data_IF_074672841953
#
_entry.id   IF_074672841953
#
_cell.length_a   1.000
_cell.length_b   1.000
_cell.length_c   1.000
_cell.angle_alpha   90.00
_cell.angle_beta   90.00
_cell.angle_gamma   90.00
#
_symmetry.space_group_name_H-M   'P 1'
#
loop_
_entity.id
_entity.type
_entity.pdbx_description
1 polymer ?
#
# COMPACT_ATOMS: atom_id res chain seq x y z
N UNK A 1 17.47 -8.61 -16.16
CA UNK A 1 16.09 -7.79 -15.36
C UNK A 1 16.42 -8.44 -13.98
N UNK A 2 16.38 -6.88 -13.83
CA UNK A 2 16.16 -6.84 -11.65
C UNK A 2 15.22 -8.07 -11.58
N UNK A 3 14.63 -9.27 -10.79
CA UNK A 3 14.00 -9.66 -10.57
C UNK A 3 13.37 -8.53 -9.10
N UNK A 4 12.21 -8.48 -8.93
CA UNK A 4 11.69 -7.39 -8.11
C UNK A 4 11.16 -6.02 -8.52
N UNK A 5 11.16 -5.79 -9.75
CA UNK A 5 10.33 -4.48 -10.39
C UNK A 5 8.73 -5.06 -10.88
N UNK A 6 8.33 -5.83 -11.08
CA UNK A 6 6.95 -6.16 -11.08
C UNK A 6 6.03 -6.65 -10.03
N UNK A 7 4.74 -6.65 -9.95
CA UNK A 7 3.91 -6.66 -9.31
C UNK A 7 2.93 -7.52 -9.85
N UNK A 8 1.54 -8.21 -9.58
CA UNK A 8 1.02 -8.70 -9.95
C UNK A 8 -0.14 -8.42 -8.94
N UNK A 9 -1.28 -7.72 -9.78
CA UNK A 9 -2.64 -7.11 -9.19
C UNK A 9 -4.16 -8.42 -9.21
N UNK A 10 -4.38 -8.72 -8.19
CA UNK A 10 -5.64 -9.29 -8.10
C UNK A 10 -6.75 -8.50 -7.27
N UNK A 11 -8.07 -8.95 -7.59
CA UNK A 11 -8.93 -9.03 -7.00
C UNK A 11 -10.35 -10.66 -7.08
N UNK A 12 -10.33 -10.29 -5.76
CA UNK A 12 -10.63 -11.83 -5.57
C UNK A 12 -10.45 -12.82 -5.87
N UNK A 13 -8.40 -13.10 -5.69
CA UNK A 13 -8.23 -14.05 -6.07
C UNK A 13 -8.10 -14.06 -7.48
N UNK A 14 -8.96 -13.25 -8.63
CA UNK A 14 -8.36 -13.44 -10.09
C UNK A 14 -7.23 -12.41 -10.42
N UNK A 15 -6.54 -12.82 -11.06
CA UNK A 15 -5.28 -12.00 -11.91
C UNK A 15 -5.93 -10.93 -12.83
N UNK A 16 -5.87 -9.83 -12.59
CA UNK A 16 -6.33 -8.24 -12.85
C UNK A 16 -5.21 -7.88 -13.91
N UNK A 17 -4.18 -7.95 -13.65
CA UNK A 17 -2.90 -7.59 -14.28
C UNK A 17 -1.40 -7.35 -13.85
N UNK A 18 -0.56 -6.99 -14.30
CA UNK A 18 0.83 -6.46 -13.89
C UNK A 18 1.04 -5.29 -13.75
N UNK A 19 1.56 -4.79 -12.40
CA UNK A 19 2.50 -3.15 -12.42
C UNK A 19 3.72 -3.80 -12.62
N UNK A 20 4.64 -2.79 -13.38
CA UNK A 20 6.22 -2.81 -13.54
C UNK A 20 6.54 -1.31 -13.49
N UNK A 21 7.48 -1.57 -12.55
CA UNK A 21 8.58 0.24 -12.98
C UNK A 21 9.04 0.46 -14.17
N UNK A 22 9.25 1.35 -14.68
CA UNK A 22 9.66 2.09 -15.38
C UNK A 22 10.89 2.90 -15.28
N UNK A 23 11.95 3.16 -16.09
CA UNK A 23 12.78 3.65 -16.04
C UNK A 23 13.13 5.66 -15.82
N UNK A 24 11.61 6.08 -15.62
CA UNK A 24 11.13 7.28 -15.78
C UNK A 24 10.52 7.04 -14.17
N UNK A 25 10.64 6.17 -13.42
CA UNK A 25 10.11 5.83 -11.89
C UNK A 25 8.30 6.24 -11.66
N UNK A 26 7.60 5.34 -12.75
CA UNK A 26 6.18 5.97 -13.42
C UNK A 26 5.88 3.71 -12.73
N UNK A 27 4.90 3.71 -12.60
CA UNK A 27 4.03 2.26 -12.53
C UNK A 27 3.18 2.37 -13.71
N UNK A 28 4.00 1.46 -14.69
CA UNK A 28 2.99 0.83 -15.82
C UNK A 28 2.15 -0.38 -15.23
N UNK A 29 0.93 -0.04 -16.07
CA UNK A 29 0.15 -1.19 -15.74
C UNK A 29 -0.61 -1.84 -16.90
N UNK A 30 -0.49 -3.06 -16.88
CA UNK A 30 -1.21 -3.94 -17.92
C UNK A 30 -2.29 -5.05 -17.99
N UNK A 31 -3.79 -4.94 -17.89
CA UNK A 31 -4.32 -6.50 -17.90
C UNK A 31 -3.58 -7.31 -18.37
N UNK A 32 -4.19 -8.53 -17.85
CA UNK A 32 -4.19 -9.66 -18.13
C UNK A 32 -5.17 -10.19 -19.40
N UNK A 33 -4.91 -11.08 -20.36
CA UNK A 33 -6.00 -11.31 -21.22
C UNK A 33 -7.23 -12.60 -20.55
N UNK A 34 -6.69 -12.72 -19.24
CA UNK A 34 -8.29 -13.29 -18.72
C UNK A 34 -9.34 -12.37 -18.34
N UNK A 35 -8.98 -11.08 -17.54
CA UNK A 35 -9.31 -10.23 -17.02
C UNK A 35 -9.90 -9.53 -18.24
N UNK A 36 -9.44 -8.97 -19.39
CA UNK A 36 -9.89 -8.53 -20.22
C UNK A 36 -11.33 -8.82 -21.19
N UNK A 37 -11.05 -9.98 -21.11
CA UNK A 37 -12.67 -11.03 -21.31
C UNK A 37 -13.35 -10.94 -20.86
N UNK A 38 -13.14 -11.37 -19.29
CA UNK A 38 -14.27 -11.24 -18.18
C UNK A 38 -14.37 -10.52 -16.90
N UNK A 39 -13.55 -9.35 -17.31
CA UNK A 39 -13.09 -8.22 -16.12
C UNK A 39 -13.83 -7.51 -16.77
N UNK A 40 -13.80 -5.94 -16.03
CA UNK A 40 -14.34 -5.03 -16.01
C UNK A 40 -12.86 -3.55 -15.33
N UNK A 41 -13.25 -2.40 -16.16
CA UNK A 41 -12.27 -1.60 -16.13
C UNK A 41 -12.30 -1.42 -14.56
N UNK A 42 -11.09 -1.46 -13.72
CA UNK A 42 -10.63 -1.10 -12.55
C UNK A 42 -10.73 0.86 -12.12
N UNK A 43 -10.53 0.95 -13.11
CA UNK A 43 -10.61 2.86 -13.47
C UNK A 43 -10.63 3.29 -14.63
N UNK A 44 -11.99 3.27 -15.15
CA UNK A 44 -12.75 3.83 -16.23
C UNK A 44 -12.30 4.78 -17.32
N UNK A 45 -11.77 5.66 -16.47
CA UNK A 45 -11.27 7.10 -17.25
C UNK A 45 -9.35 6.68 -16.92
N UNK A 46 -9.20 5.50 -16.11
CA UNK A 46 -7.25 6.14 -16.56
C UNK A 46 -6.86 4.62 -17.05
N UNK A 47 -7.83 3.84 -17.14
CA UNK A 47 -7.43 2.37 -17.30
C UNK A 47 -8.78 1.87 -17.82
N UNK A 48 -8.89 1.99 -18.92
CA UNK A 48 -10.01 1.57 -19.70
C UNK A 48 -9.49 0.58 -20.04
N UNK A 49 -10.93 -0.66 -20.07
CA UNK A 49 -10.23 -2.35 -20.48
C UNK A 49 -10.05 -2.60 -22.00
N UNK A 50 -8.47 -2.50 -21.88
CA UNK A 50 -7.98 -2.61 -23.35
C UNK A 50 -6.57 -3.24 -23.12
N UNK A 51 -6.19 -4.18 -24.31
CA UNK A 51 -5.29 -5.04 -24.40
C UNK A 51 -3.76 -3.70 -24.67
N UNK A 52 -3.47 -3.06 -23.75
CA UNK A 52 -2.31 -2.14 -23.81
C UNK A 52 -1.27 -1.88 -22.58
N UNK A 53 -0.71 -1.52 -22.66
CA UNK A 53 0.44 -0.94 -21.66
C UNK A 53 -0.34 0.66 -21.16
N UNK A 54 -0.25 0.50 -19.64
CA UNK A 54 -1.01 2.32 -19.40
C UNK A 54 0.15 2.69 -18.61
N UNK A 55 0.45 4.12 -19.09
CA UNK A 55 1.37 4.54 -17.96
C UNK A 55 0.95 5.84 -17.26
N UNK A 56 1.24 6.02 -16.02
CA UNK A 56 0.86 7.57 -15.79
C UNK A 56 1.29 8.95 -16.64
N UNK A 57 0.64 9.45 -17.13
CA UNK A 57 0.93 11.02 -17.79
C UNK A 57 1.33 11.76 -16.76
N UNK A 58 0.92 11.98 -15.79
CA UNK A 58 0.95 13.03 -14.63
C UNK A 58 1.15 12.02 -13.20
N UNK A 59 2.58 12.87 -12.09
CA UNK A 59 2.98 12.08 -11.49
C UNK A 59 2.26 12.58 -10.26
N UNK A 60 1.13 12.68 -10.05
CA UNK A 60 0.33 12.90 -8.88
C UNK A 60 -0.19 11.69 -7.65
N UNK A 61 0.65 10.63 -7.99
CA UNK A 61 0.75 9.98 -6.75
C UNK A 61 2.03 9.07 -6.65
N UNK A 62 2.72 10.05 -7.11
CA UNK A 62 4.44 8.87 -7.27
C UNK A 62 4.46 8.15 -8.31
N UNK A 63 4.11 8.84 -9.51
CA UNK A 63 4.29 7.45 -10.23
C UNK A 63 3.17 6.76 -10.29
N UNK A 64 2.01 6.61 -9.64
CA UNK A 64 1.25 5.55 -9.91
C UNK A 64 -0.21 6.35 -10.32
N UNK A 65 -1.20 5.05 -10.68
CA UNK A 65 -2.28 5.68 -10.75
C UNK A 65 -3.30 5.84 -9.46
N UNK A 66 -4.63 6.46 -9.55
CA UNK A 66 -4.88 6.65 -8.05
C UNK A 66 -5.51 5.38 -7.38
N UNK A 67 -6.07 4.57 -8.54
CA UNK A 67 -6.82 2.88 -8.08
C UNK A 67 -5.75 2.28 -7.45
N UNK A 68 -4.46 2.14 -7.18
CA UNK A 68 -3.34 1.51 -6.57
C UNK A 68 -2.90 2.82 -5.86
N UNK A 69 -2.87 3.95 -5.60
CA UNK A 69 -2.55 4.83 -4.65
C UNK A 69 -3.51 4.64 -3.87
N UNK A 70 -4.91 4.14 -3.89
CA UNK A 70 -5.66 4.39 -2.71
C UNK A 70 -5.05 2.99 -1.65
N UNK A 71 -4.77 2.12 -2.09
CA UNK A 71 -4.28 0.94 -1.63
C UNK A 71 -3.06 1.37 -0.51
N UNK A 72 -2.45 2.38 -0.66
CA UNK A 72 -1.48 2.77 -0.22
C UNK A 72 -1.72 3.30 1.79
N UNK A 73 -0.84 3.10 2.31
CA UNK A 73 -0.81 3.90 3.69
C UNK A 73 -1.17 5.33 3.10
N UNK A 74 -2.17 6.18 4.44
CA UNK A 74 -2.31 6.74 4.69
C UNK A 74 -0.89 7.76 5.18
N UNK A 75 -1.12 8.90 5.71
CA UNK A 75 0.49 9.70 6.45
C UNK A 75 0.41 9.43 7.82
N UNK A 76 -0.24 8.43 8.37
CA UNK A 76 -0.11 7.74 9.92
C UNK A 76 0.67 6.38 9.68
N UNK A 77 0.41 5.93 8.66
CA UNK A 77 0.58 4.69 8.24
C UNK A 77 1.74 4.36 7.85
N UNK A 78 1.81 5.43 6.69
CA UNK A 78 3.26 5.65 6.17
C UNK A 78 4.65 6.01 6.98
N UNK A 79 4.15 6.69 8.05
CA UNK A 79 5.51 7.69 9.47
C UNK A 79 5.48 5.91 10.23
N UNK A 80 4.23 4.78 10.25
CA UNK A 80 4.72 4.08 11.33
C UNK A 80 5.42 2.89 10.39
N UNK A 81 5.15 2.59 9.04
CA UNK A 81 6.12 2.04 8.22
C UNK A 81 7.64 2.35 7.99
N UNK A 82 7.81 3.71 7.98
CA UNK A 82 8.89 4.37 7.72
C UNK A 82 9.94 4.16 8.74
N UNK A 83 9.19 4.41 10.38
CA UNK A 83 9.99 3.77 11.56
C UNK A 83 9.85 2.80 11.56
N UNK A 84 9.34 1.24 11.57
CA UNK A 84 9.41 -0.02 11.29
C UNK A 84 10.45 -0.32 10.45
N UNK A 85 10.39 0.12 9.25
CA UNK A 85 11.60 0.03 8.21
C UNK A 85 13.20 0.25 8.55
N UNK A 86 13.31 1.43 9.73
CA UNK A 86 14.53 2.23 9.97
C UNK A 86 14.89 1.28 11.29
N UNK A 87 13.52 0.89 12.43
CA UNK A 87 13.96 -0.47 13.09
C UNK A 87 15.07 -1.42 12.88
N UNK A 88 14.20 -2.21 11.77
CA UNK A 88 14.92 -3.17 11.11
C UNK A 88 16.30 -2.57 10.15
N UNK A 89 16.56 -1.29 10.04
CA UNK A 89 17.98 -1.35 9.71
C UNK A 89 17.80 -1.14 8.13
N UNK A 90 16.73 -1.00 7.70
CA UNK A 90 15.93 -0.74 6.23
C UNK A 90 15.61 0.80 5.72
N UNK A 91 16.36 1.43 4.91
CA UNK A 91 16.23 2.77 4.52
C UNK A 91 14.78 2.85 3.74
N UNK A 92 13.96 3.77 4.46
CA UNK A 92 12.53 3.97 3.58
C UNK A 92 12.47 4.77 2.16
N UNK A 93 13.36 5.71 2.33
CA UNK A 93 14.46 6.59 1.26
C UNK A 93 14.37 5.80 -0.18
N UNK A 94 14.83 4.41 -0.25
CA UNK A 94 14.87 3.53 -1.07
C UNK A 94 14.24 2.70 -1.58
N UNK A 95 12.68 3.00 -0.64
CA UNK A 95 11.85 1.96 -1.45
C UNK A 95 11.10 2.50 -2.54
N UNK A 96 10.51 1.62 -3.84
CA UNK A 96 9.87 2.36 -4.73
C UNK A 96 8.42 2.06 -4.50
N UNK A 97 7.04 2.92 -4.98
CA UNK A 97 6.05 2.54 -5.05
C UNK A 97 5.77 1.24 -4.77
N UNK A 98 5.90 0.63 -5.44
CA UNK A 98 5.65 -0.80 -5.84
C UNK A 98 6.18 -1.67 -4.78
N UNK A 99 7.68 -1.24 -3.86
CA UNK A 99 7.50 -1.89 -2.85
C UNK A 99 7.12 -1.16 -1.31
N UNK A 100 6.32 -0.79 -1.25
CA UNK A 100 5.13 0.21 -0.31
C UNK A 100 4.01 -0.30 -0.60
N UNK A 101 3.24 -1.05 -2.23
CA UNK A 101 2.30 -1.80 -2.38
C UNK A 101 2.29 -3.62 -2.36
N UNK A 102 3.85 -3.82 -2.46
CA UNK A 102 4.69 -5.22 -2.31
C UNK A 102 4.20 -5.60 -0.54
N UNK A 103 4.72 -4.32 -0.08
CA UNK A 103 4.61 -4.27 2.19
C UNK A 103 2.71 -4.38 2.03
N UNK A 104 2.31 -3.67 1.58
CA UNK A 104 0.65 -3.79 2.04
C UNK A 104 -0.01 -4.97 1.45
N UNK A 105 0.61 -5.77 0.27
CA UNK A 105 0.53 -7.23 -0.17
C UNK A 105 -1.39 -7.67 0.36
N UNK A 106 -1.75 -8.12 0.98
CA UNK A 106 -3.03 -8.36 1.24
C UNK A 106 -3.59 -7.74 2.41
N UNK A 107 -3.22 -7.11 3.32
CA UNK A 107 -3.31 -6.81 4.03
C UNK A 107 -4.11 -5.09 3.97
N UNK A 108 -3.68 -4.74 2.95
CA UNK A 108 -4.49 -3.30 2.16
C UNK A 108 -5.68 -3.03 2.39
N UNK A 109 -6.51 -1.65 2.96
CA UNK A 109 -7.57 -1.24 2.68
C UNK A 109 -8.64 -1.71 0.95
N UNK A 110 -9.44 -2.50 0.72
CA UNK A 110 -9.72 -1.94 -0.59
C UNK A 110 -10.05 -3.79 -1.22
N UNK A 111 -10.22 -4.16 -2.62
CA UNK A 111 -10.22 -4.72 -3.24
C UNK A 111 -9.47 -5.39 -3.90
N UNK A 112 -7.94 -4.57 -4.20
CA UNK A 112 -7.06 -4.97 -5.02
C UNK A 112 -5.51 -5.67 -3.99
N UNK A 113 -5.53 -6.82 -4.15
CA UNK A 113 -3.97 -7.38 -3.31
C UNK A 113 -3.20 -7.60 -4.12
N UNK A 114 -1.49 -7.42 -3.69
CA UNK A 114 -0.48 -7.14 -4.48
C UNK A 114 0.66 -8.22 -4.41
N UNK A 115 0.81 -9.53 -5.41
CA UNK A 115 2.16 -10.14 -5.30
C UNK A 115 2.81 -9.87 -6.30
N UNK A 116 4.79 -10.60 -5.43
CA UNK A 116 4.66 -11.17 -4.49
C UNK A 116 4.38 -10.08 -3.19
N UNK A 117 3.92 -10.58 -2.15
CA UNK A 117 3.92 -9.61 -0.84
C UNK A 117 5.40 -9.70 -0.20
N UNK A 118 5.89 -8.42 0.67
CA UNK A 118 6.93 -8.44 1.21
C UNK A 118 6.86 -8.49 2.69
N UNK A 119 7.07 -9.53 3.25
CA UNK A 119 6.59 -9.52 4.54
C UNK A 119 7.68 -8.35 5.66
N UNK A 120 7.26 -8.25 6.22
CA UNK A 120 7.92 -7.59 7.50
C UNK A 120 8.02 -8.87 8.45
N UNK A 121 9.27 -9.34 9.07
CA UNK A 121 9.04 -10.39 10.03
C UNK A 121 8.12 -9.89 11.16
N UNK A 122 6.84 -10.50 11.67
CA UNK A 122 5.94 -10.29 12.15
C UNK A 122 5.61 -11.48 13.85
N UNK A 123 6.28 -10.71 14.74
CA UNK A 123 5.74 -11.88 16.16
C UNK A 123 4.81 -11.22 16.88
N UNK A 124 3.81 -11.70 16.96
CA UNK A 124 2.29 -11.08 17.76
C UNK A 124 1.67 -11.96 18.63
N UNK A 125 1.95 -10.91 19.84
CA UNK A 125 0.98 -11.34 21.13
C UNK A 125 -0.35 -10.73 21.04
N UNK A 126 -1.27 -11.52 22.36
CA UNK A 126 -2.83 -10.14 22.41
C UNK A 126 -2.50 -9.05 22.50
N UNK A 127 -3.36 -8.08 21.84
CA UNK A 127 -3.49 -6.65 21.56
C UNK A 127 -4.25 -5.63 23.06
N UNK A 128 -3.30 -5.44 23.82
CA UNK A 128 -3.94 -4.19 24.94
C UNK A 128 -4.06 -3.23 24.19
N UNK A 129 -5.68 -2.46 23.81
CA UNK A 129 -5.65 -1.26 23.68
C UNK A 129 -5.02 -0.24 24.30
N UNK A 130 -4.98 -0.27 25.81
CA UNK A 130 -4.90 0.77 26.12
C UNK A 130 -3.27 1.24 26.25
N UNK A 131 -2.55 0.46 26.05
CA UNK A 131 -0.93 -0.33 25.78
C UNK A 131 -0.98 0.58 24.41
N UNK A 132 -1.55 -0.02 23.59
CA UNK A 132 -1.30 0.53 21.92
C UNK A 132 -1.49 2.14 22.15
N UNK A 133 -2.44 2.73 22.60
CA UNK A 133 -2.80 4.06 22.74
C UNK A 133 -1.68 4.47 23.33
N UNK A 134 -1.17 4.15 24.22
CA UNK A 134 0.16 4.41 24.71
C UNK A 134 1.36 4.72 23.88
N UNK A 135 1.90 3.44 23.10
CA UNK A 135 2.49 3.72 22.26
C UNK A 135 2.70 4.73 21.02
N UNK A 136 1.03 4.94 20.54
CA UNK A 136 1.13 5.50 19.57
C UNK A 136 1.22 7.49 20.45
N UNK A 137 1.29 7.76 21.08
CA UNK A 137 1.13 8.51 22.09
C UNK A 137 2.92 8.83 22.53
N UNK A 138 3.20 7.90 22.27
CA UNK A 138 5.01 8.10 22.04
C UNK A 138 5.84 8.37 21.15
N UNK A 139 5.19 7.69 20.08
CA UNK A 139 5.08 7.81 18.74
C UNK A 139 5.22 9.25 18.04
N UNK A 140 3.78 9.72 18.42
CA UNK A 140 3.28 11.37 18.08
C UNK A 140 4.32 12.10 18.92
N UNK A 141 5.07 11.81 19.97
CA UNK A 141 6.15 12.78 20.27
C UNK A 141 7.57 12.46 20.17
N UNK A 142 7.73 11.63 19.41
CA UNK A 142 9.05 11.18 18.21
C UNK A 142 9.61 10.35 19.33
N UNK A 143 9.44 9.75 20.53
CA UNK A 143 9.78 8.23 21.35
C UNK A 143 9.86 7.50 20.64
N UNK A 144 11.12 6.48 21.16
CA UNK A 144 11.10 5.16 20.28
C UNK A 144 9.73 4.42 21.23
N UNK A 145 9.50 3.60 20.24
CA UNK A 145 8.22 2.56 20.40
C UNK A 145 8.66 1.22 20.29
N UNK A 146 8.32 0.26 20.89
CA UNK A 146 8.50 -1.57 21.19
C UNK A 146 7.93 -2.49 19.78
N UNK A 147 7.04 -1.62 19.79
CA UNK A 147 5.77 -2.02 19.31
C UNK A 147 5.05 -1.85 17.95
N UNK A 148 6.33 -1.09 17.31
CA UNK A 148 6.08 -0.66 16.05
C UNK A 148 5.30 -1.66 15.01
N UNK A 149 5.88 -2.72 14.97
CA UNK A 149 5.12 -3.75 14.10
C UNK A 149 3.52 -4.16 14.01
N UNK A 150 2.79 -4.07 15.21
CA UNK A 150 1.61 -3.95 15.96
C UNK A 150 1.06 -2.87 15.63
N UNK A 151 1.58 -2.05 15.94
CA UNK A 151 1.00 -0.66 15.36
C UNK A 151 0.71 -0.60 14.09
N UNK A 152 1.57 -0.78 13.29
CA UNK A 152 1.21 -0.54 11.82
C UNK A 152 0.44 -1.66 11.34
N UNK A 153 0.28 -2.74 11.50
CA UNK A 153 -0.73 -3.70 11.57
C UNK A 153 -1.91 -3.56 11.72
N UNK A 154 -2.73 -2.84 12.85
CA UNK A 154 -3.47 -2.71 13.01
C UNK A 154 -4.00 -1.15 12.80
N UNK A 155 -3.41 0.01 12.48
CA UNK A 155 -3.62 1.08 12.66
C UNK A 155 -3.04 1.70 11.07
N UNK A 156 -1.80 0.71 10.82
CA UNK A 156 -0.98 1.35 9.52
C UNK A 156 -1.60 1.68 7.65
N UNK A 157 -2.58 0.81 7.81
CA UNK A 157 -3.68 0.78 6.58
C UNK A 157 -4.68 1.20 6.59
N UNK A 158 -5.22 1.68 7.74
CA UNK A 158 -6.57 2.12 7.73
C UNK A 158 -6.61 3.18 8.63
N UNK A 159 -6.72 4.77 7.98
CA UNK A 159 -7.19 5.81 8.97
C UNK A 159 -8.69 6.62 9.00
N UNK A 160 -9.19 5.50 8.16
CA UNK A 160 -10.73 6.31 7.82
C UNK A 160 -12.08 6.07 8.96
N UNK A 161 -10.94 5.26 9.82
CA UNK A 161 -12.28 5.13 11.51
C UNK A 161 -11.21 6.53 12.72
N UNK A 162 -10.19 7.31 12.50
CA UNK A 162 -9.84 7.74 13.62
C UNK A 162 -10.16 9.35 13.11
N UNK A 163 -10.40 9.88 11.87
CA UNK A 163 -10.75 11.21 11.50
C UNK A 163 -12.57 11.32 11.96
N UNK A 164 -12.90 12.21 12.91
CA UNK A 164 -14.38 12.31 12.46
C UNK A 164 -14.82 13.25 11.91
N UNK A 165 -16.00 12.89 10.72
CA UNK A 165 -16.17 13.50 9.98
C UNK A 165 -16.66 14.50 9.88
N UNK A 166 -16.60 15.99 9.48
CA UNK A 166 -17.02 16.92 9.97
C UNK A 166 -18.38 17.18 10.04
N UNK A 167 -19.26 15.87 9.69
CA UNK A 167 -20.51 15.95 9.79
C UNK A 167 -20.68 15.09 11.13
N UNK A 168 -19.95 14.96 11.65
CA UNK A 168 -19.90 14.34 13.25
C UNK A 168 -19.96 15.00 14.58
N UNK A 169 -19.41 16.30 14.13
CA UNK A 169 -19.32 17.47 14.92
C UNK A 169 -20.74 18.27 15.11
N UNK A 170 -22.29 17.41 14.77
CA UNK A 170 -22.92 18.65 15.23
C UNK A 170 -24.13 18.07 16.53
#
# INVERSE_FOLDING_TARGET
MREGNALQVFYDEKLVGTLAMTADRKAAFQYSEEWIENGFPISPFSLPLKKQVFVPTKDYFDGLFGVFADSLPDNWGRLLLDRLLRAHKQNPDKLTVLDRLAIVGKSGMGALTYYPEKKIDEQYGDVDLDELAEQCRKILNTEYSDRLDELYRLGGTCLLYTSPSPRDTR
#
